data_IF_217344749642
#
_entry.id   IF_217344749642
#
_cell.length_a   1.000
_cell.length_b   1.000
_cell.length_c   1.000
_cell.angle_alpha   90.00
_cell.angle_beta   90.00
_cell.angle_gamma   90.00
#
_symmetry.space_group_name_H-M   'P 1'
#
loop_
_entity.id
_entity.type
_entity.pdbx_description
1 polymer ?
#
# COMPACT_ATOMS: atom_id res chain seq x y z
N UNK A 1 13.41 -14.96 54.82
CA UNK A 1 13.81 -15.36 53.42
C UNK A 1 13.87 -14.50 52.21
N UNK A 2 15.13 -14.31 51.58
CA UNK A 2 14.68 -13.37 50.44
C UNK A 2 14.03 -13.96 49.37
N UNK A 3 12.86 -13.60 48.69
CA UNK A 3 12.18 -13.96 47.38
C UNK A 3 13.53 -14.16 46.06
N UNK A 4 13.85 -15.42 45.84
CA UNK A 4 14.52 -15.30 45.04
C UNK A 4 14.07 -15.96 43.65
N UNK A 5 13.82 -14.90 42.49
CA UNK A 5 12.98 -14.48 41.53
C UNK A 5 13.42 -15.22 40.31
N UNK A 6 15.50 -15.90 40.30
CA UNK A 6 15.97 -16.34 39.32
C UNK A 6 15.60 -17.59 39.33
N UNK A 7 15.38 -18.43 40.51
CA UNK A 7 15.21 -19.88 40.57
C UNK A 7 13.37 -20.13 40.47
N UNK A 8 12.96 -19.09 40.71
CA UNK A 8 11.49 -19.37 40.58
C UNK A 8 11.00 -19.82 39.35
N UNK A 9 11.70 -18.32 38.64
CA UNK A 9 11.06 -18.25 36.93
C UNK A 9 11.83 -19.39 36.04
N UNK A 10 13.35 -19.94 36.38
CA UNK A 10 13.79 -20.88 35.95
C UNK A 10 12.59 -22.47 36.13
N UNK A 11 12.44 -22.35 37.15
CA UNK A 11 11.75 -23.64 37.78
C UNK A 11 10.04 -23.73 36.93
N UNK A 12 9.25 -22.32 36.67
CA UNK A 12 8.53 -22.85 36.21
C UNK A 12 8.28 -22.53 34.66
N UNK A 13 9.40 -21.89 34.05
CA UNK A 13 9.36 -22.10 32.69
C UNK A 13 10.18 -23.70 32.24
N UNK A 14 10.79 -24.05 32.66
CA UNK A 14 11.20 -25.45 32.76
C UNK A 14 9.41 -26.44 33.08
N UNK A 15 9.11 -26.39 34.09
CA UNK A 15 7.64 -26.86 34.25
C UNK A 15 6.96 -26.75 32.62
N UNK A 16 6.73 -25.66 32.51
CA UNK A 16 5.69 -25.56 31.78
C UNK A 16 5.89 -25.89 30.20
N UNK A 17 7.56 -25.59 29.64
CA UNK A 17 7.87 -26.68 28.69
C UNK A 17 7.94 -28.06 28.65
N UNK A 18 8.23 -28.33 29.93
CA UNK A 18 8.05 -30.21 30.02
C UNK A 18 6.55 -30.50 29.86
N UNK A 19 5.69 -29.38 30.53
CA UNK A 19 4.51 -30.12 30.41
C UNK A 19 3.45 -29.52 29.55
N UNK A 20 3.94 -28.99 28.35
CA UNK A 20 3.22 -28.30 27.17
C UNK A 20 1.98 -27.62 27.70
N UNK A 21 2.14 -26.41 29.07
CA UNK A 21 1.00 -26.02 29.85
C UNK A 21 0.29 -25.16 28.83
N UNK A 22 1.03 -24.79 27.65
CA UNK A 22 0.05 -23.61 26.98
C UNK A 22 -0.41 -23.80 25.68
N UNK A 23 -0.58 -25.28 25.67
CA UNK A 23 -0.94 -26.11 24.32
C UNK A 23 -2.29 -25.60 23.99
N UNK A 24 -2.38 -25.20 22.70
CA UNK A 24 -3.95 -25.51 22.48
C UNK A 24 -4.24 -27.08 21.60
N UNK A 25 -5.40 -27.04 22.30
CA UNK A 25 -5.95 -28.44 21.93
C UNK A 25 -6.78 -28.19 20.21
N UNK A 26 -6.90 -29.31 19.43
CA UNK A 26 -7.36 -28.71 18.14
C UNK A 26 -8.83 -29.28 18.37
N UNK A 27 -9.00 -30.58 19.10
CA UNK A 27 -10.36 -30.79 19.43
C UNK A 27 -10.42 -30.71 21.02
N UNK A 28 -11.73 -29.62 21.10
CA UNK A 28 -11.52 -29.05 22.89
C UNK A 28 -13.13 -28.89 22.94
N UNK A 29 -13.44 -29.40 23.69
CA UNK A 29 -15.10 -29.02 24.77
C UNK A 29 -15.03 -27.26 25.26
N UNK A 30 -14.01 -26.78 24.94
CA UNK A 30 -13.87 -25.36 26.14
C UNK A 30 -14.09 -24.57 24.70
N UNK A 31 -14.42 -23.32 25.07
CA UNK A 31 -14.92 -22.17 24.19
C UNK A 31 -13.45 -22.04 23.83
N UNK A 32 -13.38 -21.33 22.45
CA UNK A 32 -12.14 -21.31 21.78
C UNK A 32 -11.58 -19.85 21.95
N UNK A 33 -10.29 -19.13 21.74
CA UNK A 33 -9.81 -18.41 22.17
C UNK A 33 -8.82 -18.16 21.12
N UNK A 34 -8.50 -16.84 20.58
CA UNK A 34 -7.33 -16.84 19.16
C UNK A 34 -6.44 -15.45 20.21
N UNK A 35 -5.54 -15.43 20.31
CA UNK A 35 -5.08 -14.02 20.58
C UNK A 35 -3.51 -14.09 19.16
N UNK A 36 -3.73 -13.28 18.87
CA UNK A 36 -2.85 -13.02 17.55
C UNK A 36 -1.42 -11.70 17.98
N UNK A 37 -0.15 -12.01 18.24
CA UNK A 37 0.98 -11.01 17.61
C UNK A 37 1.54 -10.76 16.73
N UNK A 38 2.04 -9.47 16.22
CA UNK A 38 2.74 -10.02 15.58
C UNK A 38 4.13 -10.45 15.33
N UNK A 39 4.56 -11.20 14.29
CA UNK A 39 5.41 -11.82 14.32
C UNK A 39 6.88 -11.05 14.61
N UNK A 40 7.96 -11.34 14.92
CA UNK A 40 9.29 -10.93 14.72
C UNK A 40 10.08 -10.52 13.38
N UNK A 41 10.68 -9.93 13.05
CA UNK A 41 11.07 -9.86 11.79
C UNK A 41 12.77 -10.78 12.44
N UNK A 42 13.19 -11.93 12.31
CA UNK A 42 14.67 -12.28 12.68
C UNK A 42 16.04 -11.65 11.73
N UNK A 43 15.54 -10.10 11.90
CA UNK A 43 16.58 -9.14 11.45
C UNK A 43 18.25 -9.43 11.92
N UNK A 44 18.08 -9.56 13.12
CA UNK A 44 18.60 -8.57 14.46
C UNK A 44 19.35 -9.73 15.44
N UNK A 45 20.65 -9.41 16.37
CA UNK A 45 21.53 -10.29 16.51
C UNK A 45 20.55 -10.71 17.79
N UNK A 46 19.11 -10.40 17.81
CA UNK A 46 18.47 -10.21 19.49
C UNK A 46 16.78 -9.24 19.51
N UNK A 47 16.02 -9.38 20.45
CA UNK A 47 15.28 -8.34 20.08
C UNK A 47 15.09 -7.35 21.18
N UNK A 48 15.05 -6.79 21.13
CA UNK A 48 14.92 -5.22 21.06
C UNK A 48 14.03 -5.04 22.09
N UNK A 49 13.21 -3.60 22.95
CA UNK A 49 12.71 -3.39 23.94
C UNK A 49 11.43 -2.98 23.45
N UNK A 50 11.27 -2.77 22.00
CA UNK A 50 9.96 -2.92 21.63
C UNK A 50 9.05 -3.84 21.01
N UNK A 51 9.93 -5.26 21.13
CA UNK A 51 9.03 -6.47 20.70
C UNK A 51 8.22 -7.05 22.17
N UNK A 52 9.01 -6.75 23.20
CA UNK A 52 7.81 -7.25 24.62
C UNK A 52 6.80 -6.77 24.89
N UNK A 53 6.82 -5.05 24.58
CA UNK A 53 5.63 -4.53 24.49
C UNK A 53 4.50 -4.73 23.81
N UNK A 54 4.17 -5.18 23.04
CA UNK A 54 2.89 -5.32 22.57
C UNK A 54 2.86 -7.06 23.59
N UNK A 55 4.15 -8.17 23.06
CA UNK A 55 3.47 -9.41 23.87
C UNK A 55 3.28 -9.28 25.06
N UNK A 56 3.95 -8.25 25.70
CA UNK A 56 3.50 -8.34 27.02
C UNK A 56 1.67 -7.98 27.47
N UNK A 57 1.01 -7.31 26.83
CA UNK A 57 -0.22 -7.47 26.75
C UNK A 57 -1.62 -8.45 26.55
N UNK A 58 -0.87 -8.68 25.30
CA UNK A 58 -1.40 -10.50 24.77
C UNK A 58 -1.06 -11.44 25.64
N UNK A 59 0.05 -11.52 25.98
CA UNK A 59 0.26 -12.60 27.20
C UNK A 59 -0.42 -12.29 28.08
N UNK A 60 -0.80 -11.62 28.72
CA UNK A 60 -1.62 -11.07 29.83
C UNK A 60 -3.18 -11.66 29.06
N UNK A 61 -3.29 -11.09 28.41
CA UNK A 61 -4.82 -11.46 28.21
C UNK A 61 -4.89 -12.78 27.91
N UNK A 62 -4.04 -13.55 26.88
CA UNK A 62 -3.72 -15.04 27.03
C UNK A 62 -3.96 -15.71 27.89
N UNK A 63 -3.40 -15.61 29.46
CA UNK A 63 -3.20 -16.40 30.59
C UNK A 63 -4.48 -15.86 31.11
N UNK A 64 -5.16 -14.42 31.02
CA UNK A 64 -6.44 -14.69 31.74
C UNK A 64 -7.44 -15.22 31.18
N UNK A 65 -7.35 -15.58 29.35
CA UNK A 65 -8.82 -16.19 29.20
C UNK A 65 -8.43 -17.55 29.13
N UNK A 66 -6.63 -17.85 29.22
CA UNK A 66 -7.13 -19.75 30.02
C UNK A 66 -7.62 -19.88 31.20
N UNK A 67 -7.45 -18.95 32.39
CA UNK A 67 -7.88 -18.96 33.72
C UNK A 67 -9.30 -19.06 33.69
N UNK A 68 -9.97 -18.49 32.90
CA UNK A 68 -11.73 -18.34 32.60
C UNK A 68 -11.54 -19.53 32.04
N UNK A 69 -10.93 -20.37 31.43
CA UNK A 69 -11.63 -21.85 31.27
C UNK A 69 -11.40 -22.12 29.32
N UNK A 70 -10.77 -20.81 28.73
CA UNK A 70 -11.06 -21.13 27.47
C UNK A 70 -9.90 -21.97 26.83
N UNK A 71 -10.23 -22.38 25.87
CA UNK A 71 -8.80 -22.82 25.14
C UNK A 71 -8.35 -21.97 23.85
N UNK A 72 -7.25 -21.27 24.76
CA UNK A 72 -6.40 -20.41 23.77
C UNK A 72 -5.20 -20.83 22.90
N UNK A 73 -5.77 -20.55 21.87
CA UNK A 73 -4.32 -20.65 20.61
C UNK A 73 -3.51 -18.78 20.82
N UNK A 74 -2.28 -19.17 21.23
CA UNK A 74 -1.32 -17.87 21.45
C UNK A 74 -0.25 -18.31 20.43
N UNK A 75 -0.14 -18.49 19.39
CA UNK A 75 0.94 -18.93 18.41
C UNK A 75 2.13 -17.31 18.24
N UNK A 76 2.92 -18.12 18.15
CA UNK A 76 4.02 -17.17 17.88
C UNK A 76 5.18 -17.46 16.90
N UNK A 77 6.15 -16.82 16.10
CA UNK A 77 6.42 -17.53 14.81
C UNK A 77 7.48 -16.10 14.63
N UNK A 78 8.17 -16.39 13.22
CA UNK A 78 9.09 -15.62 12.45
C UNK A 78 8.28 -15.27 11.95
N UNK A 79 8.80 -13.58 10.68
CA UNK A 79 8.65 -13.42 9.44
C UNK A 79 10.19 -13.02 9.20
N UNK A 80 10.49 -14.48 8.40
CA UNK A 80 11.75 -15.01 8.30
C UNK A 80 12.39 -15.04 6.81
N UNK A 81 11.71 -13.80 6.06
CA UNK A 81 11.88 -13.25 4.56
C UNK A 81 12.35 -11.77 5.07
N UNK A 82 13.73 -11.21 4.08
CA UNK A 82 13.71 -9.82 3.91
C UNK A 82 14.88 -9.32 3.60
N UNK A 83 14.82 -8.62 3.62
CA UNK A 83 15.98 -7.53 2.65
C UNK A 83 17.49 -7.41 3.99
N UNK A 84 17.41 -7.62 5.35
CA UNK A 84 18.32 -7.83 5.84
C UNK A 84 19.47 -8.60 5.76
N UNK A 85 18.77 -10.08 5.84
CA UNK A 85 19.38 -11.32 5.79
C UNK A 85 19.51 -11.59 4.31
N UNK A 86 19.05 -11.22 3.08
CA UNK A 86 19.88 -10.63 2.19
C UNK A 86 20.84 -10.25 2.00
N UNK A 87 20.91 -8.86 2.52
CA UNK A 87 21.79 -7.97 2.48
C UNK A 87 23.49 -8.17 3.02
N UNK A 88 23.10 -9.09 4.60
CA UNK A 88 23.80 -9.41 5.26
C UNK A 88 24.98 -11.11 4.48
N UNK A 89 23.94 -11.74 3.54
CA UNK A 89 24.45 -12.88 2.59
C UNK A 89 25.53 -12.44 1.88
N UNK A 90 24.92 -11.42 0.86
CA UNK A 90 25.83 -10.71 -0.23
C UNK A 90 27.32 -10.29 0.49
N UNK A 91 26.99 -9.06 1.80
CA UNK A 91 28.13 -9.17 2.38
C UNK A 91 29.35 -10.20 2.48
N UNK A 92 28.84 -11.06 3.54
CA UNK A 92 29.31 -12.34 3.86
C UNK A 92 29.72 -13.52 2.98
N UNK A 93 29.01 -13.57 1.82
CA UNK A 93 29.18 -14.68 1.05
C UNK A 93 28.14 -15.97 1.26
N UNK A 94 27.81 -15.72 3.16
CA UNK A 94 26.61 -16.67 4.07
C UNK A 94 25.08 -16.77 3.10
N UNK A 95 24.70 -18.02 2.38
CA UNK A 95 22.88 -18.03 2.55
C UNK A 95 22.31 -17.49 3.31
N UNK A 96 21.12 -16.45 3.04
CA UNK A 96 20.47 -16.12 3.78
C UNK A 96 19.67 -16.79 5.09
N UNK A 97 19.58 -18.07 4.86
CA UNK A 97 18.89 -19.34 6.04
C UNK A 97 19.68 -19.50 7.06
N UNK A 98 20.94 -19.26 6.95
CA UNK A 98 22.05 -19.68 7.94
C UNK A 98 22.03 -18.60 8.87
N UNK A 99 21.87 -17.30 8.49
CA UNK A 99 22.04 -16.17 9.70
C UNK A 99 20.50 -15.85 10.00
N UNK A 100 19.71 -16.15 9.37
CA UNK A 100 17.89 -16.66 10.02
C UNK A 100 17.81 -17.46 11.19
N UNK A 101 18.55 -18.45 10.88
CA UNK A 101 18.11 -19.86 11.97
C UNK A 101 18.80 -19.77 12.78
N UNK A 102 20.47 -18.68 13.04
CA UNK A 102 21.00 -18.33 14.35
C UNK A 102 20.07 -17.60 14.94
N UNK A 103 19.57 -16.72 13.96
CA UNK A 103 18.76 -15.17 14.68
C UNK A 103 17.78 -16.13 15.33
N UNK A 104 16.95 -16.68 14.69
CA UNK A 104 16.02 -17.34 14.98
C UNK A 104 15.87 -18.42 16.25
N UNK A 105 16.97 -18.97 16.83
CA UNK A 105 17.37 -19.52 17.93
C UNK A 105 17.35 -18.42 19.30
N UNK A 106 18.23 -17.47 19.04
CA UNK A 106 18.21 -16.64 19.90
C UNK A 106 17.32 -15.88 20.14
N UNK A 107 16.40 -15.34 19.33
CA UNK A 107 14.93 -14.72 19.59
C UNK A 107 14.12 -15.78 20.31
N UNK A 108 13.78 -16.79 19.70
CA UNK A 108 13.59 -18.32 21.09
C UNK A 108 14.00 -18.26 22.51
N UNK A 109 15.18 -18.26 22.40
CA UNK A 109 15.41 -18.67 23.34
C UNK A 109 15.83 -17.08 24.62
N UNK A 110 15.19 -15.66 23.93
CA UNK A 110 15.33 -14.53 24.58
C UNK A 110 13.40 -14.82 25.23
N UNK A 111 12.47 -15.36 24.29
CA UNK A 111 11.08 -15.03 24.29
C UNK A 111 11.05 -15.65 25.54
N UNK A 112 11.14 -17.26 25.33
CA UNK A 112 11.42 -18.23 26.27
C UNK A 112 12.16 -17.64 27.87
N UNK A 113 13.03 -17.00 28.08
CA UNK A 113 13.48 -16.46 29.27
C UNK A 113 12.21 -15.75 29.71
N UNK A 114 11.79 -14.39 28.83
CA UNK A 114 10.76 -13.42 29.15
C UNK A 114 9.57 -14.89 30.08
N UNK A 115 9.58 -15.99 29.57
CA UNK A 115 8.20 -16.35 30.10
C UNK A 115 6.98 -16.62 29.41
N UNK A 116 7.03 -15.79 28.24
CA UNK A 116 5.84 -16.05 27.61
C UNK A 116 4.77 -17.14 27.38
N UNK A 117 3.38 -16.99 27.50
CA UNK A 117 2.74 -18.13 27.30
C UNK A 117 2.31 -18.74 26.15
N UNK A 118 3.13 -18.24 24.95
CA UNK A 118 2.99 -19.08 23.50
C UNK A 118 3.04 -20.60 23.48
N UNK A 119 2.07 -21.00 22.48
CA UNK A 119 2.09 -22.28 22.09
C UNK A 119 3.17 -22.67 20.87
N UNK A 120 4.21 -23.16 21.45
CA UNK A 120 5.08 -23.25 20.31
C UNK A 120 5.01 -24.57 19.06
N UNK A 121 3.89 -25.08 19.88
CA UNK A 121 3.52 -26.50 18.94
C UNK A 121 3.06 -25.89 17.77
N UNK A 122 2.59 -24.72 17.78
CA UNK A 122 2.20 -23.87 16.90
C UNK A 122 3.43 -22.52 15.80
N UNK A 123 4.54 -22.87 16.56
CA UNK A 123 5.04 -22.03 15.90
C UNK A 123 5.37 -21.82 14.42
N UNK A 124 5.51 -20.63 13.75
CA UNK A 124 5.36 -19.75 12.35
C UNK A 124 6.88 -19.78 11.67
N UNK A 125 7.28 -20.13 11.14
CA UNK A 125 8.15 -19.94 9.88
C UNK A 125 7.99 -18.82 8.50
N UNK A 126 7.57 -17.99 8.62
CA UNK A 126 7.29 -17.59 6.60
C UNK A 126 8.08 -17.85 5.38
N UNK A 127 9.57 -17.99 5.65
CA UNK A 127 10.26 -18.72 4.99
C UNK A 127 10.57 -20.34 4.68
N UNK A 128 9.46 -21.03 5.30
CA UNK A 128 9.66 -22.64 5.39
C UNK A 128 8.52 -23.01 4.00
N UNK A 129 8.87 -24.10 3.52
CA UNK A 129 8.16 -24.30 2.57
C UNK A 129 6.76 -24.83 2.89
N UNK A 130 6.68 -25.37 3.94
CA UNK A 130 5.45 -25.95 4.83
C UNK A 130 4.41 -24.97 5.14
N UNK A 131 4.91 -23.26 4.89
CA UNK A 131 4.39 -22.41 5.00
C UNK A 131 3.70 -21.35 3.89
N UNK A 132 5.18 -21.23 3.23
CA UNK A 132 4.86 -20.49 1.87
C UNK A 132 4.09 -21.07 0.58
N UNK A 133 4.02 -22.35 0.74
CA UNK A 133 3.33 -23.00 -0.11
C UNK A 133 1.47 -22.84 -0.57
N UNK A 134 0.85 -21.85 1.23
CA UNK A 134 -0.17 -21.78 0.86
C UNK A 134 -0.52 -20.12 0.87
N UNK A 135 0.70 -19.58 0.36
CA UNK A 135 0.75 -17.86 0.53
C UNK A 135 0.71 -18.53 -1.67
N UNK A 136 1.52 -19.12 -2.06
CA UNK A 136 1.42 -19.39 -3.33
C UNK A 136 0.51 -20.12 -3.94
N UNK A 137 -0.18 -20.92 -3.16
CA UNK A 137 -1.41 -21.31 -3.23
C UNK A 137 -2.69 -20.65 -3.57
N UNK A 138 -2.90 -19.34 -2.73
CA UNK A 138 -4.04 -18.28 -2.63
C UNK A 138 -3.69 -17.79 -3.56
N UNK A 139 -2.33 -17.12 -4.24
CA UNK A 139 -1.72 -16.33 -5.56
C UNK A 139 -2.67 -17.35 -6.06
N UNK A 140 -2.45 -18.51 -6.26
CA UNK A 140 -3.23 -19.11 -7.77
C UNK A 140 -4.49 -19.12 -7.84
N UNK A 141 -4.71 -18.87 -6.36
CA UNK A 141 -6.33 -18.95 -6.83
C UNK A 141 -6.52 -17.21 -7.20
N UNK A 142 -6.19 -16.41 -6.48
CA UNK A 142 -6.67 -14.72 -7.31
C UNK A 142 -6.26 -15.00 -8.57
N UNK A 143 -5.39 -15.34 -9.36
CA UNK A 143 -4.63 -15.25 -10.18
C UNK A 143 -5.46 -16.31 -11.53
N UNK A 144 -6.55 -17.27 -10.63
CA UNK A 144 -7.02 -17.60 -11.34
C UNK A 144 -8.54 -17.42 -11.13
N UNK A 145 -8.99 -16.20 -10.33
CA UNK A 145 -10.38 -15.37 -10.32
C UNK A 145 -9.85 -13.68 -10.89
N UNK A 146 -11.65 -13.55 -11.58
CA UNK A 146 -12.41 -12.26 -11.00
C UNK A 146 -12.62 -11.50 -10.23
N UNK A 147 -13.18 -10.29 -9.87
CA UNK A 147 -14.19 -9.51 -9.36
C UNK A 147 -15.47 -9.21 -9.72
N UNK A 148 -16.84 -10.09 -9.58
CA UNK A 148 -17.67 -9.74 -9.64
C UNK A 148 -18.53 -8.94 -9.05
N UNK A 149 -18.49 -7.71 -9.79
CA UNK A 149 -19.48 -6.46 -8.94
C UNK A 149 -21.02 -7.03 -8.54
N UNK A 150 -21.36 -7.55 -9.21
CA UNK A 150 -22.68 -7.97 -9.74
C UNK A 150 -23.06 -8.96 -8.13
N UNK A 151 -22.28 -9.28 -8.08
CA UNK A 151 -22.18 -10.30 -6.80
C UNK A 151 -21.27 -10.16 -5.72
N UNK A 152 -20.69 -9.48 -5.70
CA UNK A 152 -19.94 -8.79 -5.00
C UNK A 152 -18.75 -9.89 -4.38
N UNK A 153 -18.65 -10.81 -5.06
CA UNK A 153 -17.56 -12.02 -4.80
C UNK A 153 -16.46 -12.26 -6.18
N UNK A 154 -15.47 -12.67 -5.75
CA UNK A 154 -14.12 -13.34 -6.17
C UNK A 154 -15.17 -14.18 -7.21
N UNK A 155 -15.25 -14.67 -7.96
CA UNK A 155 -15.59 -15.76 -9.32
C UNK A 155 -14.34 -16.58 -10.00
N UNK A 156 -14.27 -17.22 -10.38
CA UNK A 156 -13.44 -18.12 -11.28
C UNK A 156 -13.28 -17.91 -12.39
N UNK A 157 -12.24 -17.50 -12.76
CA UNK A 157 -11.83 -17.18 -14.39
C UNK A 157 -12.78 -17.49 -15.65
N UNK A 158 -12.98 -19.05 -15.65
CA UNK A 158 -13.53 -19.71 -16.16
C UNK A 158 -15.43 -19.30 -16.31
N UNK A 159 -15.53 -19.02 -15.31
CA UNK A 159 -17.20 -18.32 -15.73
C UNK A 159 -17.07 -16.99 -16.84
N UNK A 160 -15.94 -16.02 -16.56
CA UNK A 160 -15.79 -15.18 -17.17
C UNK A 160 -15.53 -15.44 -18.73
N UNK A 161 -14.43 -16.39 -18.84
CA UNK A 161 -14.35 -17.15 -20.32
C UNK A 161 -15.68 -17.42 -21.33
N UNK A 162 -16.37 -17.78 -19.82
CA UNK A 162 -18.04 -18.66 -20.79
C UNK A 162 -18.70 -17.48 -21.38
N UNK A 163 -18.95 -16.44 -20.35
CA UNK A 163 -19.84 -15.02 -20.63
C UNK A 163 -19.13 -14.66 -21.83
N UNK A 164 -17.69 -14.12 -22.27
CA UNK A 164 -16.76 -13.49 -23.15
C UNK A 164 -17.37 -14.65 -24.20
N UNK A 165 -17.36 -16.09 -24.31
CA UNK A 165 -17.67 -16.71 -25.38
C UNK A 165 -19.04 -16.64 -25.90
N UNK A 166 -20.33 -16.58 -25.26
CA UNK A 166 -21.12 -16.52 -25.15
C UNK A 166 -22.53 -15.04 -25.78
N UNK A 167 -21.91 -13.70 -24.74
CA UNK A 167 -21.88 -12.70 -25.00
C UNK A 167 -21.12 -11.43 -24.48
N UNK A 168 -19.87 -11.72 -24.80
CA UNK A 168 -19.22 -10.48 -24.90
C UNK A 168 -18.58 -10.12 -23.54
N UNK A 169 -18.42 -8.76 -23.47
CA UNK A 169 -17.84 -8.48 -22.44
C UNK A 169 -18.90 -6.71 -21.84
N UNK A 170 -19.34 -6.48 -23.33
CA UNK A 170 -20.33 -5.19 -22.77
C UNK A 170 -21.17 -5.07 -22.04
N UNK A 171 -21.57 -6.00 -21.19
CA UNK A 171 -22.69 -5.71 -20.17
C UNK A 171 -21.58 -6.67 -18.72
N UNK A 172 -20.59 -7.03 -18.47
CA UNK A 172 -19.89 -7.24 -17.68
C UNK A 172 -19.59 -6.30 -16.51
N UNK A 173 -20.31 -6.68 -15.64
CA UNK A 173 -19.80 -5.98 -14.59
C UNK A 173 -18.74 -6.29 -13.56
N UNK A 174 -17.44 -6.10 -13.68
CA UNK A 174 -15.86 -6.72 -13.14
C UNK A 174 -15.17 -5.36 -12.74
N UNK A 175 -14.89 -5.66 -11.88
CA UNK A 175 -13.14 -4.55 -11.19
C UNK A 175 -12.31 -5.51 -12.29
N UNK A 176 -11.89 -4.52 -13.52
CA UNK A 176 -11.14 -4.41 -14.25
C UNK A 176 -9.90 -3.26 -14.89
N UNK A 177 -9.32 -3.49 -15.90
CA UNK A 177 -8.71 -2.08 -15.71
C UNK A 177 -9.24 -1.18 -16.82
N UNK A 178 -8.88 0.06 -17.11
CA UNK A 178 -10.15 1.25 -17.51
C UNK A 178 -9.76 0.68 -18.96
N UNK A 179 -8.45 0.37 -19.40
CA UNK A 179 -8.17 0.24 -20.95
C UNK A 179 -8.27 -1.57 -21.74
N UNK A 180 -9.56 -1.61 -20.62
CA UNK A 180 -10.26 -3.17 -21.97
C UNK A 180 -11.09 -2.34 -22.76
N UNK A 181 -10.99 -3.48 -23.79
CA UNK A 181 -11.73 -2.95 -24.94
C UNK A 181 -13.21 -3.89 -25.20
N UNK A 182 -13.76 -3.49 -25.67
CA UNK A 182 -15.09 -3.77 -25.77
C UNK A 182 -15.51 -5.02 -27.00
N UNK A 183 -15.71 -5.68 -27.23
CA UNK A 183 -15.70 -6.64 -27.67
C UNK A 183 -17.02 -7.86 -28.35
N UNK A 184 -17.86 -8.62 -28.80
CA UNK A 184 -18.79 -9.21 -29.08
C UNK A 184 -18.00 -10.70 -29.31
N UNK A 185 -19.04 -12.02 -28.66
CA UNK A 185 -18.85 -13.27 -28.71
C UNK A 185 -17.90 -13.66 -30.08
N UNK A 186 -18.11 -12.81 -30.44
CA UNK A 186 -17.67 -13.53 -32.17
C UNK A 186 -16.15 -13.15 -32.37
N UNK A 187 -16.17 -11.31 -32.03
CA UNK A 187 -14.71 -11.39 -31.19
C UNK A 187 -13.87 -12.15 -30.91
N UNK A 188 -14.25 -12.21 -29.37
CA UNK A 188 -13.73 -13.47 -28.75
C UNK A 188 -13.39 -14.88 -29.24
N UNK A 189 -14.60 -15.21 -29.50
CA UNK A 189 -13.58 -16.50 -30.33
C UNK A 189 -12.78 -16.62 -31.75
N UNK A 190 -12.76 -15.50 -31.89
CA UNK A 190 -11.77 -15.46 -33.18
C UNK A 190 -10.48 -14.72 -32.73
N UNK A 191 -10.37 -14.17 -31.76
CA UNK A 191 -9.05 -14.28 -31.19
C UNK A 191 -8.00 -14.75 -30.86
N UNK A 192 -6.91 -14.78 -31.34
CA UNK A 192 -5.54 -15.69 -30.56
C UNK A 192 -5.31 -16.10 -29.37
N UNK A 193 -5.44 -17.37 -29.06
CA UNK A 193 -5.10 -18.04 -27.23
C UNK A 193 -4.33 -16.60 -26.74
N UNK A 194 -3.55 -16.06 -27.71
CA UNK A 194 -2.34 -15.09 -26.73
C UNK A 194 -3.02 -13.59 -26.39
N UNK A 195 -4.37 -12.98 -27.39
CA UNK A 195 -4.80 -12.06 -27.14
C UNK A 195 -5.71 -12.28 -26.18
N UNK A 196 -6.44 -13.46 -26.36
CA UNK A 196 -7.60 -13.86 -25.00
C UNK A 196 -7.20 -13.76 -23.23
N UNK A 197 -5.30 -14.45 -23.37
CA UNK A 197 -4.63 -14.31 -21.88
C UNK A 197 -4.56 -12.84 -21.31
N UNK A 198 -4.37 -12.07 -22.68
CA UNK A 198 -3.78 -10.62 -22.45
C UNK A 198 -5.04 -9.55 -22.31
N UNK A 199 -6.22 -10.13 -22.84
CA UNK A 199 -7.89 -9.49 -21.84
C UNK A 199 -7.81 -10.19 -20.65
N UNK A 200 -7.96 -10.95 -20.58
CA UNK A 200 -7.96 -12.20 -19.19
C UNK A 200 -7.50 -11.19 -18.25
N UNK A 201 -6.02 -11.53 -18.40
CA UNK A 201 -4.67 -10.54 -17.30
C UNK A 201 -5.32 -9.40 -16.95
N UNK A 202 -5.98 -8.54 -17.64
CA UNK A 202 -6.95 -7.01 -16.84
C UNK A 202 -8.07 -7.28 -16.46
N UNK A 203 -8.76 -8.52 -15.92
CA UNK A 203 -9.54 -8.51 -15.08
C UNK A 203 -9.06 -9.72 -13.68
N UNK A 204 -8.08 -10.40 -14.23
CA UNK A 204 -7.55 -10.86 -12.95
C UNK A 204 -7.43 -10.71 -11.56
N UNK A 205 -7.72 -10.96 -10.78
CA UNK A 205 -7.42 -10.45 -9.42
C UNK A 205 -5.72 -10.27 -8.41
N UNK A 206 -5.04 -10.90 -9.81
CA UNK A 206 -3.10 -10.79 -9.88
C UNK A 206 -3.21 -10.46 -11.05
N UNK A 207 -2.20 -9.49 -11.55
CA UNK A 207 -1.97 -9.41 -12.57
C UNK A 207 -0.92 -8.81 -12.60
N UNK A 208 0.22 -8.24 -13.78
CA UNK A 208 1.19 -7.81 -14.23
C UNK A 208 1.14 -6.60 -14.65
N UNK A 209 1.41 -5.27 -13.87
CA UNK A 209 1.56 -4.25 -14.32
C UNK A 209 3.20 -3.61 -14.36
N UNK A 210 3.33 -2.15 -15.41
CA UNK A 210 4.77 -1.39 -15.16
C UNK A 210 3.95 -0.52 -14.17
N UNK A 211 4.55 -0.72 -12.90
CA UNK A 211 4.61 0.61 -12.19
C UNK A 211 6.20 1.06 -11.77
N UNK A 212 6.53 2.67 -11.61
CA UNK A 212 7.08 3.08 -10.75
C UNK A 212 7.58 2.48 -9.32
N UNK A 213 8.89 2.08 -9.32
CA UNK A 213 9.27 1.62 -8.12
C UNK A 213 10.55 2.75 -7.59
N UNK A 214 11.10 2.43 -6.43
CA UNK A 214 12.07 2.85 -5.99
C UNK A 214 13.16 1.80 -5.86
N UNK A 215 13.95 2.12 -7.30
CA UNK A 215 15.09 1.08 -7.34
C UNK A 215 16.63 1.85 -6.59
N UNK A 216 17.05 0.58 -6.14
CA UNK A 216 18.28 1.03 -5.39
C UNK A 216 19.29 0.10 -6.45
N UNK A 217 20.21 0.05 -7.44
CA UNK A 217 21.49 -0.12 -7.78
C UNK A 217 22.13 -1.61 -6.85
N UNK A 218 22.66 -0.52 -5.88
CA UNK A 218 23.56 -1.21 -5.11
C UNK A 218 23.15 -1.62 -3.95
N UNK A 219 21.79 -1.95 -3.71
CA UNK A 219 21.56 -3.16 -2.87
C UNK A 219 21.03 -3.84 -3.97
N UNK A 220 20.70 -3.71 -5.31
CA UNK A 220 19.63 -4.88 -6.05
C UNK A 220 18.75 -5.34 -5.84
N UNK A 221 17.52 -4.06 -5.61
CA UNK A 221 16.54 -4.30 -5.47
C UNK A 221 15.34 -3.43 -5.06
N UNK A 222 13.98 -3.61 -5.17
CA UNK A 222 12.91 -2.53 -4.94
C UNK A 222 13.14 -1.69 -3.43
N UNK A 223 12.86 -1.13 -3.13
CA UNK A 223 12.73 -0.55 -1.73
C UNK A 223 11.45 0.19 -1.51
N UNK A 224 10.63 -0.02 -0.35
CA UNK A 224 9.64 0.54 0.08
C UNK A 224 9.75 2.16 0.80
N UNK A 225 9.14 2.99 0.19
CA UNK A 225 8.89 4.85 0.75
C UNK A 225 9.31 4.87 1.63
N UNK A 226 9.30 4.18 3.28
CA UNK A 226 9.88 4.29 4.17
C UNK A 226 10.85 3.23 4.11
N UNK A 227 11.66 2.75 3.54
CA UNK A 227 13.14 2.59 3.24
C UNK A 227 14.05 3.44 2.91
N UNK A 228 13.42 4.67 2.13
CA UNK A 228 13.64 5.67 1.62
C UNK A 228 14.11 7.21 2.31
N UNK A 229 15.20 7.46 2.77
CA UNK A 229 15.42 8.84 3.43
C UNK A 229 16.38 9.97 3.13
N UNK A 230 15.85 10.99 2.52
CA UNK A 230 16.28 12.36 1.55
C UNK A 230 17.19 11.62 0.31
N UNK A 231 16.30 10.79 -0.55
CA UNK A 231 16.68 10.58 -2.16
C UNK A 231 17.84 9.28 -1.68
N UNK A 232 18.16 8.34 -0.59
CA UNK A 232 18.81 7.74 -0.32
C UNK A 232 18.16 6.37 0.29
N UNK A 233 18.99 4.99 0.24
CA UNK A 233 18.09 3.93 1.04
C UNK A 233 18.69 3.91 2.82
N UNK A 234 17.65 3.82 3.56
CA UNK A 234 18.36 3.92 5.21
C UNK A 234 19.52 3.26 5.50
N UNK A 235 19.11 1.77 4.49
CA UNK A 235 20.33 1.10 4.54
C UNK A 235 21.78 1.69 3.34
N UNK A 236 22.70 1.74 4.06
CA UNK A 236 23.72 2.12 3.12
C UNK A 236 23.87 3.21 2.77
N UNK A 237 23.15 3.95 3.19
CA UNK A 237 23.17 5.14 1.99
C UNK A 237 22.83 5.25 0.57
N UNK A 238 22.77 4.70 0.09
CA UNK A 238 22.89 4.56 -1.22
C UNK A 238 21.83 5.36 -2.05
N UNK A 239 22.56 5.83 -3.77
CA UNK A 239 21.17 6.40 -3.75
C UNK A 239 19.93 5.59 -4.56
N UNK A 240 19.51 6.06 -4.38
CA UNK A 240 17.55 5.82 -5.14
C UNK A 240 17.05 6.62 -6.03
N UNK A 241 16.16 5.73 -7.51
CA UNK A 241 15.61 6.26 -8.34
C UNK A 241 14.80 5.71 -8.78
N UNK A 242 13.87 6.02 -9.00
CA UNK A 242 12.13 6.06 -9.53
C UNK A 242 12.57 5.25 -10.97
N UNK A 243 11.94 4.34 -11.74
CA UNK A 243 12.18 3.10 -12.60
C UNK A 243 11.00 2.61 -12.76
N UNK A 244 10.73 2.45 -14.08
CA UNK A 244 9.49 1.90 -14.53
C UNK A 244 10.20 0.19 -14.41
N UNK A 245 9.23 -0.81 -14.07
CA UNK A 245 9.33 -2.10 -13.29
C UNK A 245 8.31 -3.12 -14.15
N UNK A 246 8.14 -3.66 -14.38
CA UNK A 246 6.52 -4.90 -14.64
C UNK A 246 6.90 -5.67 -13.04
N UNK A 247 5.73 -5.69 -12.26
CA UNK A 247 5.33 -5.99 -11.27
C UNK A 247 4.67 -6.84 -10.97
N UNK A 248 4.28 -7.71 -10.32
CA UNK A 248 2.95 -8.56 -9.71
C UNK A 248 2.14 -8.04 -8.77
N UNK A 249 1.27 -7.29 -9.30
CA UNK A 249 0.10 -6.67 -8.60
C UNK A 249 -1.49 -7.56 -8.19
N UNK A 250 -1.75 -7.12 -6.93
CA UNK A 250 -3.09 -7.26 -6.53
C UNK A 250 -4.27 -6.59 -7.12
N UNK A 251 -5.25 -6.43 -6.80
CA UNK A 251 -6.19 -6.12 -7.70
C UNK A 251 -7.41 -5.37 -6.31
N UNK A 252 -6.54 -5.21 -4.98
CA UNK A 252 -6.70 -4.49 -3.55
C UNK A 252 -7.78 -4.12 -3.72
N UNK A 253 -7.81 -2.78 -4.74
CA UNK A 253 -9.18 -1.60 -4.75
C UNK A 253 -10.58 -2.37 -5.20
N UNK A 254 -10.28 -3.46 -5.70
CA UNK A 254 -12.16 -4.56 -5.72
C UNK A 254 -12.60 -4.79 -4.85
N UNK A 255 -12.41 -4.65 -3.43
CA UNK A 255 -12.32 -4.99 -2.23
C UNK A 255 -12.85 -4.03 -1.21
N UNK A 256 -12.25 -2.54 -1.54
CA UNK A 256 -12.10 -1.42 -0.97
C UNK A 256 -13.73 -1.05 -0.54
N UNK A 257 -14.64 -1.18 -0.89
CA UNK A 257 -16.48 -0.78 -0.48
C UNK A 257 -16.22 -1.41 0.68
N UNK A 258 -16.33 -3.03 0.19
CA UNK A 258 -16.34 -4.07 1.26
C UNK A 258 -15.59 -4.28 2.32
N UNK A 259 -14.41 -3.53 2.36
CA UNK A 259 -13.38 -3.45 3.88
C UNK A 259 -14.32 -2.24 4.32
N UNK A 260 -14.43 -1.34 3.77
CA UNK A 260 -14.94 -0.32 4.64
C UNK A 260 -16.32 -0.41 5.00
N UNK A 261 -17.60 -1.17 4.40
CA UNK A 261 -18.44 -1.59 5.07
C UNK A 261 -18.11 -2.40 6.32
N UNK A 262 -17.07 -3.75 6.44
CA UNK A 262 -16.91 -4.60 6.87
C UNK A 262 -16.59 -3.83 8.03
N UNK A 263 -15.92 -2.98 8.49
CA UNK A 263 -15.93 -2.40 9.83
C UNK A 263 -17.27 -1.75 10.82
N UNK A 264 -18.40 -1.47 10.15
CA UNK A 264 -19.43 -1.65 10.96
C UNK A 264 -19.68 -3.36 11.43
N UNK A 265 -19.12 -3.81 11.29
CA UNK A 265 -19.76 -5.42 11.44
C UNK A 265 -18.77 -6.23 12.79
N UNK A 266 -17.58 -5.31 13.44
CA UNK A 266 -16.73 -5.57 13.76
C UNK A 266 -16.50 -4.35 15.21
N UNK A 267 -15.95 -5.19 15.81
CA UNK A 267 -16.00 -5.09 17.66
C UNK A 267 -14.25 -4.28 17.69
N UNK A 268 -14.37 -3.33 17.10
CA UNK A 268 -12.93 -2.46 17.54
C UNK A 268 -13.21 -1.24 17.89
N UNK A 269 -12.26 -0.44 18.28
CA UNK A 269 -12.69 1.29 18.85
C UNK A 269 -12.51 1.84 17.85
N UNK A 270 -13.45 2.70 17.88
CA UNK A 270 -14.05 3.76 16.94
C UNK A 270 -12.44 4.52 16.31
N UNK A 271 -11.50 4.69 17.38
CA UNK A 271 -10.49 5.33 16.83
C UNK A 271 -9.86 4.43 15.41
N UNK A 272 -9.52 3.41 16.12
CA UNK A 272 -8.91 1.95 14.70
C UNK A 272 -9.73 1.75 13.75
N UNK A 273 -11.13 1.97 13.86
CA UNK A 273 -11.61 1.98 12.41
C UNK A 273 -12.13 3.22 11.82
N UNK A 274 -11.26 4.25 12.47
CA UNK A 274 -11.27 5.91 11.80
C UNK A 274 -10.62 6.02 11.00
N UNK A 275 -8.93 5.21 11.87
CA UNK A 275 -8.02 5.18 11.04
C UNK A 275 -7.75 4.47 9.84
N UNK A 276 -8.89 3.11 9.95
CA UNK A 276 -8.87 2.19 8.61
C UNK A 276 -9.82 3.11 7.92
N UNK A 277 -10.48 3.56 7.91
CA UNK A 277 -11.77 4.37 7.05
C UNK A 277 -10.61 5.21 5.76
N UNK A 278 -9.76 6.18 7.16
CA UNK A 278 -9.14 7.31 6.15
C UNK A 278 -7.65 6.64 5.46
N UNK A 279 -7.29 5.43 5.79
CA UNK A 279 -6.75 4.73 5.29
C UNK A 279 -7.10 3.76 3.59
N UNK A 280 -8.08 3.64 3.76
CA UNK A 280 -9.18 3.29 2.39
C UNK A 280 -9.25 4.27 1.57
N UNK A 281 -9.55 5.90 2.22
CA UNK A 281 -9.82 7.14 1.62
C UNK A 281 -11.22 7.31 0.63
N UNK A 282 -12.00 6.36 1.43
CA UNK A 282 -13.09 6.69 -0.05
C UNK A 282 -13.57 8.40 -0.14
N UNK A 283 -13.48 9.05 -1.37
CA UNK A 283 -13.89 10.46 -1.29
C UNK A 283 -15.37 10.48 -2.91
N UNK A 284 -16.18 10.66 -2.42
CA UNK A 284 -17.31 11.53 -3.37
C UNK A 284 -17.07 12.59 -3.42
N UNK A 285 -17.01 12.59 -4.92
CA UNK A 285 -16.83 14.12 -5.92
C UNK A 285 -17.57 14.18 -7.21
N UNK A 286 -17.16 15.22 -7.61
CA UNK A 286 -17.48 15.30 -9.25
C UNK A 286 -15.93 15.53 -10.49
N UNK A 287 -15.69 14.73 -11.13
CA UNK A 287 -14.73 15.22 -12.20
C UNK A 287 -15.07 16.71 -13.26
N UNK A 288 -14.33 17.25 -13.69
CA UNK A 288 -14.13 18.71 -13.80
C UNK A 288 -13.20 18.60 -15.27
N UNK A 289 -13.94 18.96 -15.85
CA UNK A 289 -12.81 18.63 -17.16
C UNK A 289 -12.90 20.44 -18.00
N UNK A 290 -11.16 20.97 -17.90
CA UNK A 290 -10.97 22.29 -18.57
C UNK A 290 -10.35 22.25 -19.86
N UNK A 291 -10.46 23.17 -20.75
CA UNK A 291 -9.86 22.99 -22.16
C UNK A 291 -8.81 23.82 -22.06
N UNK A 292 -7.71 23.37 -22.53
CA UNK A 292 -6.83 23.78 -22.41
C UNK A 292 -6.84 25.21 -23.71
N UNK A 293 -6.42 26.42 -23.49
CA UNK A 293 -6.16 27.78 -24.76
C UNK A 293 -5.03 27.26 -25.44
N UNK A 294 -5.00 26.90 -26.89
CA UNK A 294 -4.44 26.61 -27.71
C UNK A 294 -3.53 25.79 -28.04
N UNK A 295 -4.45 24.50 -27.14
CA UNK A 295 -3.79 23.03 -27.40
C UNK A 295 -5.26 21.98 -27.71
N UNK A 296 -4.84 21.30 -28.28
CA UNK A 296 -5.89 20.08 -28.62
C UNK A 296 -6.38 19.34 -27.65
N UNK A 297 -6.27 19.63 -26.26
CA UNK A 297 -6.08 18.95 -25.13
C UNK A 297 -6.81 19.52 -24.26
N UNK A 298 -7.20 18.63 -22.71
CA UNK A 298 -8.00 18.72 -21.53
C UNK A 298 -7.24 18.38 -20.32
N UNK A 299 -7.52 19.38 -18.99
CA UNK A 299 -7.36 18.63 -17.91
C UNK A 299 -7.99 18.44 -16.82
N UNK A 300 -8.22 17.29 -16.84
CA UNK A 300 -9.31 16.61 -16.01
C UNK A 300 -8.78 16.86 -14.09
N UNK A 301 -9.91 17.56 -13.49
CA UNK A 301 -9.70 17.31 -11.72
C UNK A 301 -10.48 16.29 -11.34
N UNK A 302 -10.13 15.75 -10.11
CA UNK A 302 -11.36 14.97 -9.36
C UNK A 302 -11.84 16.30 -8.13
N UNK A 303 -12.82 16.47 -7.79
CA UNK A 303 -12.99 17.67 -6.75
C UNK A 303 -13.79 17.06 -5.84
N UNK A 304 -13.87 17.24 -4.44
CA UNK A 304 -14.94 16.62 -3.51
C UNK A 304 -15.55 17.98 -3.20
N UNK A 305 -15.21 19.44 -3.47
CA UNK A 305 -15.74 21.03 -3.50
C UNK A 305 -16.43 21.37 -4.71
N UNK A 306 -17.46 20.91 -5.69
CA UNK A 306 -17.64 21.12 -6.91
C UNK A 306 -18.42 22.45 -6.84
N UNK A 307 -18.52 22.83 -5.65
CA UNK A 307 -19.36 24.52 -5.17
C UNK A 307 -18.53 25.50 -5.57
N UNK A 308 -17.00 24.96 -5.05
CA UNK A 308 -16.40 26.11 -5.20
C UNK A 308 -15.73 26.43 -6.65
N UNK A 309 -16.15 25.92 -7.59
CA UNK A 309 -15.63 25.86 -8.72
C UNK A 309 -15.17 27.57 -9.55
N UNK A 310 -16.52 28.28 -9.21
CA UNK A 310 -16.31 30.12 -9.54
C UNK A 310 -15.19 30.48 -9.13
N UNK A 311 -14.17 29.91 -7.36
CA UNK A 311 -13.10 30.47 -7.02
C UNK A 311 -12.23 30.08 -7.67
N UNK A 312 -12.27 29.58 -8.93
CA UNK A 312 -11.05 28.93 -9.32
C UNK A 312 -10.22 29.61 -9.98
N UNK A 313 -9.12 30.05 -9.34
CA UNK A 313 -8.40 31.10 -10.16
C UNK A 313 -6.81 30.44 -10.67
N UNK A 314 -6.05 29.42 -10.93
CA UNK A 314 -5.18 28.77 -11.12
C UNK A 314 -5.66 27.59 -11.28
N UNK A 315 -4.46 26.36 -12.02
CA UNK A 315 -4.87 25.13 -12.01
C UNK A 315 -2.98 24.37 -11.65
N UNK A 316 -3.05 23.71 -10.82
CA UNK A 316 -1.68 23.06 -10.52
C UNK A 316 -1.71 21.73 -10.78
N UNK A 317 -0.78 21.29 -11.53
CA UNK A 317 -0.22 19.70 -12.18
C UNK A 317 0.60 19.17 -11.40
N UNK A 318 1.03 17.96 -11.11
CA UNK A 318 1.98 17.01 -10.48
C UNK A 318 3.47 17.48 -11.80
N UNK A 319 4.71 17.37 -10.95
CA UNK A 319 5.40 17.13 -11.64
C UNK A 319 6.04 16.42 -12.78
N UNK A 320 5.30 15.17 -12.45
CA UNK A 320 5.23 14.04 -13.10
C UNK A 320 3.95 13.74 -14.19
N UNK A 321 2.99 14.74 -14.17
CA UNK A 321 1.96 14.78 -15.15
C UNK A 321 2.69 14.94 -16.49
N UNK A 322 2.08 14.20 -17.85
CA UNK A 322 2.18 13.81 -19.07
C UNK A 322 2.06 15.20 -19.85
N UNK A 323 1.21 15.88 -19.35
CA UNK A 323 0.81 17.08 -20.06
C UNK A 323 1.86 18.55 -19.50
N UNK A 324 2.43 18.12 -18.75
CA UNK A 324 3.41 19.07 -18.65
C UNK A 324 4.54 19.51 -19.64
N UNK A 325 4.88 18.49 -19.76
CA UNK A 325 5.95 18.36 -21.32
C UNK A 325 5.54 19.20 -22.60
N UNK A 326 3.85 18.87 -22.61
CA UNK A 326 3.35 18.94 -24.09
C UNK A 326 2.81 20.63 -23.96
N UNK A 327 2.58 21.32 -22.73
CA UNK A 327 1.56 22.21 -22.80
C UNK A 327 2.81 23.66 -22.03
N UNK A 328 3.75 23.34 -21.83
CA UNK A 328 4.55 23.84 -21.43
C UNK A 328 5.41 25.22 -22.84
N UNK A 329 5.38 26.40 -22.56
CA UNK A 329 6.09 27.13 -23.42
C UNK A 329 7.41 27.16 -23.61
N UNK A 330 7.82 27.45 -24.95
CA UNK A 330 9.36 27.50 -24.97
C UNK A 330 10.13 28.79 -24.34
N UNK A 331 9.34 29.50 -23.52
CA UNK A 331 10.01 30.64 -22.39
C UNK A 331 10.37 29.73 -21.11
N UNK A 332 8.98 28.83 -20.75
CA UNK A 332 9.15 28.96 -19.61
C UNK A 332 9.37 27.30 -19.52
N UNK A 333 10.28 26.77 -20.64
CA UNK A 333 10.92 25.90 -20.43
C UNK A 333 12.22 25.28 -19.78
N UNK A 334 12.82 26.03 -19.83
CA UNK A 334 13.81 25.95 -18.85
C UNK A 334 14.14 25.90 -17.03
N UNK A 335 12.59 26.62 -16.59
CA UNK A 335 12.60 26.99 -15.30
C UNK A 335 11.79 25.72 -15.05
N UNK A 336 10.88 24.90 -15.79
CA UNK A 336 9.81 24.03 -15.86
C UNK A 336 10.52 22.67 -15.80
N UNK A 337 11.39 22.44 -16.72
CA UNK A 337 12.62 21.22 -16.78
C UNK A 337 13.23 21.03 -15.14
N UNK A 338 14.04 22.83 -15.20
CA UNK A 338 14.85 22.85 -13.58
C UNK A 338 14.30 22.37 -12.46
N UNK A 339 12.28 22.79 -11.92
CA UNK A 339 11.71 22.57 -11.22
C UNK A 339 11.11 21.23 -11.21
N UNK A 340 10.87 20.79 -11.99
CA UNK A 340 10.73 18.68 -11.92
C UNK A 340 11.92 18.23 -12.22
N UNK A 341 13.06 18.65 -12.32
CA UNK A 341 14.13 17.63 -11.71
C UNK A 341 14.82 17.64 -10.26
N UNK A 342 14.39 19.06 -9.63
CA UNK A 342 14.83 19.14 -8.39
C UNK A 342 13.86 18.77 -7.64
N UNK A 343 11.99 18.33 -7.67
CA UNK A 343 11.05 17.52 -6.91
C UNK A 343 11.67 16.14 -7.25
N UNK A 344 11.85 15.71 -8.38
CA UNK A 344 12.03 14.28 -8.62
C UNK A 344 12.87 13.47 -7.67
N UNK A 345 13.69 14.32 -6.85
CA UNK A 345 14.58 13.78 -5.86
C UNK A 345 14.01 13.92 -4.81
N UNK A 346 13.04 14.39 -4.67
CA UNK A 346 11.96 14.17 -3.25
C UNK A 346 10.96 13.11 -3.28
N UNK A 347 10.75 12.74 -2.07
CA UNK A 347 10.16 11.39 -2.21
C UNK A 347 8.60 11.94 -1.95
N UNK A 348 7.30 11.72 -2.57
CA UNK A 348 5.98 12.19 -2.21
C UNK A 348 5.60 12.16 -0.50
N UNK A 349 6.25 11.55 0.24
CA UNK A 349 5.83 12.00 1.79
C UNK A 349 6.97 12.81 2.47
N UNK A 350 7.59 13.41 1.59
CA UNK A 350 8.91 14.70 1.76
C UNK A 350 7.72 15.93 1.62
N UNK A 351 7.31 15.70 0.16
CA UNK A 351 6.19 16.79 -0.21
C UNK A 351 5.10 17.05 0.50
N UNK A 352 4.69 16.29 0.94
CA UNK A 352 3.43 16.27 1.36
C UNK A 352 4.22 16.63 3.16
N UNK A 353 4.48 16.27 3.56
CA UNK A 353 5.18 16.56 5.08
C UNK A 353 6.28 17.92 5.37
N UNK A 354 6.49 18.99 3.97
CA UNK A 354 6.71 20.15 3.52
C UNK A 354 5.77 21.39 3.52
N UNK A 355 4.83 21.32 4.50
CA UNK A 355 3.98 22.58 4.59
C UNK A 355 4.20 23.92 4.10
N UNK A 356 5.40 23.82 4.88
CA UNK A 356 5.99 25.32 4.93
C UNK A 356 6.50 25.76 3.64
N UNK A 357 7.26 25.04 2.67
CA UNK A 357 7.78 25.99 1.63
C UNK A 357 6.83 25.71 0.43
N UNK A 358 6.39 26.66 -0.06
CA UNK A 358 5.94 27.07 -1.32
C UNK A 358 6.59 27.53 -2.54
N UNK A 359 6.67 25.78 -3.25
CA UNK A 359 7.15 26.00 -4.94
C UNK A 359 6.29 25.40 -5.45
N UNK A 360 6.62 26.16 -6.36
CA UNK A 360 5.81 25.68 -7.97
C UNK A 360 6.51 26.98 -8.72
N UNK A 361 6.12 26.27 -10.55
CA UNK A 361 6.07 26.92 -11.39
C UNK A 361 5.15 27.34 -12.82
N UNK A 362 5.32 28.40 -13.37
CA UNK A 362 4.45 28.82 -14.24
C UNK A 362 4.70 28.10 -15.48
N UNK A 363 3.95 27.30 -16.30
CA UNK A 363 3.99 26.39 -17.25
C UNK A 363 4.17 27.43 -18.88
N UNK A 364 3.65 28.75 -18.30
CA UNK A 364 3.51 29.68 -19.67
C UNK A 364 1.71 29.18 -20.42
N UNK A 365 0.84 28.15 -20.07
CA UNK A 365 0.03 27.91 -20.64
C UNK A 365 -1.28 28.71 -19.43
N UNK A 366 -2.40 28.52 -20.21
CA UNK A 366 -3.95 28.41 -19.82
C UNK A 366 -4.37 27.44 -19.81
N UNK A 367 -5.52 27.28 -18.82
CA UNK A 367 -6.85 26.81 -19.06
C UNK A 367 -7.84 27.66 -19.79
N UNK A 368 -9.62 26.80 -20.10
CA UNK A 368 -10.66 27.64 -20.02
C UNK A 368 -11.45 27.48 -18.61
N UNK A 369 -11.91 28.23 -17.77
CA UNK A 369 -12.97 27.83 -17.14
C UNK A 369 -14.25 27.50 -17.29
N UNK A 370 -14.68 26.49 -17.35
CA UNK A 370 -15.82 25.72 -18.17
C UNK A 370 -17.29 26.25 -18.19
N UNK A 371 -17.24 27.91 -17.44
CA UNK A 371 -18.79 27.89 -17.70
C UNK A 371 -18.44 29.75 -17.76
N UNK A 372 -17.29 30.29 -17.55
CA UNK A 372 -16.90 31.52 -18.16
C UNK A 372 -16.13 31.68 -19.10
N UNK A 373 -15.43 30.38 -19.05
CA UNK A 373 -14.37 30.58 -20.66
C UNK A 373 -13.21 31.78 -19.90
N UNK A 374 -13.09 32.61 -18.76
CA UNK A 374 -12.00 33.07 -18.34
C UNK A 374 -10.96 32.35 -18.98
N UNK A 375 -9.35 32.75 -18.66
CA UNK A 375 -8.43 31.96 -18.18
C UNK A 375 -7.68 32.08 -17.61
N UNK A 376 -7.40 30.84 -16.98
CA UNK A 376 -6.96 30.13 -16.11
C UNK A 376 -5.44 29.77 -16.13
N UNK A 377 -4.22 30.18 -15.27
CA UNK A 377 -2.96 30.32 -15.79
C UNK A 377 -2.72 28.84 -14.82
N UNK A 378 -1.98 27.80 -15.49
CA UNK A 378 -1.29 26.76 -15.43
C UNK A 378 0.01 26.52 -14.62
N UNK A 379 -0.34 26.08 -13.74
CA UNK A 379 1.09 26.04 -12.77
C UNK A 379 1.71 24.64 -12.47
N UNK A 380 2.90 23.99 -12.47
CA UNK A 380 3.42 23.36 -12.06
C UNK A 380 3.39 23.37 -9.99
N UNK A 381 2.96 22.38 -9.19
CA UNK A 381 3.14 22.14 -8.10
C UNK A 381 3.73 20.99 -7.31
N UNK A 382 4.74 20.65 -6.94
CA UNK A 382 5.07 19.53 -5.87
C UNK A 382 4.18 19.24 -4.31
N UNK A 383 3.05 20.09 -4.11
CA UNK A 383 2.06 19.55 -3.65
C UNK A 383 0.97 18.53 -4.23
N UNK A 384 1.20 18.92 -5.48
CA UNK A 384 0.05 17.82 -6.54
C UNK A 384 0.55 16.42 -6.57
N UNK A 385 0.47 15.38 -6.31
CA UNK A 385 0.70 14.16 -6.58
C UNK A 385 -0.02 13.08 -7.72
N UNK A 386 1.16 12.63 -8.48
CA UNK A 386 0.79 12.23 -9.80
C UNK A 386 -0.45 10.89 -9.49
N UNK A 387 -0.17 10.29 -8.21
CA UNK A 387 -0.33 9.31 -7.97
C UNK A 387 -2.48 9.60 -7.12
N UNK A 388 -2.54 10.64 -7.09
CA UNK A 388 -3.87 10.63 -6.35
C UNK A 388 -4.69 11.93 -7.56
N UNK A 389 -5.71 11.17 -7.47
CA UNK A 389 -6.54 11.56 -8.30
C UNK A 389 -6.32 11.73 -10.07
N UNK A 390 -6.44 12.46 -10.39
CA UNK A 390 -6.09 12.97 -11.75
C UNK A 390 -4.75 13.06 -12.37
N UNK A 391 -4.00 13.65 -11.24
CA UNK A 391 -2.77 14.39 -10.89
C UNK A 391 -2.44 15.99 -11.12
N UNK A 392 -3.87 16.46 -11.05
CA UNK A 392 -3.97 17.66 -11.20
C UNK A 392 -5.07 17.99 -10.07
N UNK A 393 -4.98 19.80 -10.11
CA UNK A 393 -6.20 20.06 -8.97
C UNK A 393 -6.52 21.38 -9.71
N UNK A 394 -7.97 22.00 -9.67
CA UNK A 394 -8.05 23.22 -9.54
C UNK A 394 -8.08 23.71 -8.23
N UNK A 395 -7.03 24.50 -8.15
CA UNK A 395 -7.03 25.48 -6.56
C UNK A 395 -7.92 26.55 -6.49
N UNK A 396 -8.51 26.47 -5.13
CA UNK A 396 -9.08 27.69 -4.90
C UNK A 396 -9.15 28.98 -3.48
N UNK A 397 -7.91 29.60 -3.94
CA UNK A 397 -7.45 30.39 -3.01
C UNK A 397 -8.52 31.05 -2.01
N UNK A 398 -9.51 31.59 -2.59
CA UNK A 398 -10.88 32.03 -1.32
C UNK A 398 -11.29 30.71 -0.39
N UNK A 399 -11.08 29.66 -0.64
CA UNK A 399 -11.80 28.75 0.11
C UNK A 399 -10.31 27.19 0.44
N UNK A 400 -9.38 27.56 0.12
CA UNK A 400 -8.51 26.34 0.81
C UNK A 400 -6.54 27.23 1.16
N UNK A 401 -6.49 27.09 2.40
CA UNK A 401 -5.16 27.54 3.12
C UNK A 401 -3.99 27.43 1.98
N UNK A 402 -3.68 26.63 1.50
CA UNK A 402 -2.62 26.15 0.65
C UNK A 402 -2.60 27.09 -0.56
N UNK A 403 -3.91 27.07 -1.30
CA UNK A 403 -4.01 27.78 -2.42
C UNK A 403 -3.76 28.63 -2.30
N UNK A 404 -4.05 29.50 -0.92
CA UNK A 404 -3.77 31.10 -0.72
C UNK A 404 -2.86 31.45 -0.60
N UNK A 405 -1.78 30.48 0.13
CA UNK A 405 -0.38 30.90 0.10
C UNK A 405 -0.03 30.70 -1.04
N UNK A 406 0.14 30.03 -1.63
CA UNK A 406 0.40 29.29 -2.96
C UNK A 406 -0.25 30.83 -4.19
N UNK A 407 -0.91 31.59 -4.28
CA UNK A 407 -1.67 32.66 -4.68
C UNK A 407 -0.90 33.87 -4.17
N UNK A 408 -0.65 34.17 -2.94
CA UNK A 408 -0.15 35.24 -2.37
C UNK A 408 1.49 35.08 -2.85
N UNK A 409 1.86 33.89 -2.83
CA UNK A 409 3.69 34.04 -3.15
C UNK A 409 3.79 33.95 -4.38
N UNK A 410 3.02 33.70 -5.55
CA UNK A 410 3.20 34.04 -6.67
C UNK A 410 2.53 35.17 -7.56
N UNK A 411 1.95 35.92 -6.39
CA UNK A 411 0.96 37.31 -7.25
C UNK A 411 -0.25 37.03 -7.86
N UNK A 412 -1.01 35.61 -7.66
CA UNK A 412 -2.14 34.92 -8.58
C UNK A 412 -3.58 35.43 -8.03
N UNK A 413 -4.20 36.33 -8.48
CA UNK A 413 -5.49 36.86 -8.35
C UNK A 413 -6.20 35.99 -7.24
N UNK A 414 -6.67 36.26 -6.20
CA UNK A 414 -7.50 35.72 -5.33
C UNK A 414 -9.00 36.39 -5.84
N UNK A 415 -9.93 35.23 -6.21
CA UNK A 415 -11.40 35.99 -6.13
C UNK A 415 -12.08 36.28 -4.82
N UNK A 416 -13.11 37.11 -4.60
CA UNK A 416 -13.55 37.28 -3.38
C UNK A 416 -15.19 36.64 -3.56
#
# INVERSE_FOLDING_TARGET
>A
MMYNFNEIEAKWQKYWSENKTFHAESSSSKPKYYVLDMFPYPSGAGLHVGHPLGYIASDIYARYKRHKGFNVLHPQGYDSFGLPAEQYAIQTGQHPAVTTEANIKTYRRQLDQMGFSFDWSREVRTSSPEYYKWTQWIFIQLFNSWYNVSTDKATPISALIKIFSEDGNANVQASCDDSVIVFTAQDWNAFSMQKQQQILLQYRLTYLAETEVNWCAELGTVLANDEIVNGVSERGGFPVVRKKMTQWSMRISAYAERLLQGLNTIDWTDALKESQRNWIGKSVGASVVFDLDNYNSTIEVFTTRPDTIYGVSFMTLAPEHELVNQITTKEQKADVEAYVLATAKRSERERMADVKSISGVFTGAYAKHPFTNEPIPVWVGDYVLAGYGTGAVMAVPCGDQRDYDFAKHFNIQIPN
#
